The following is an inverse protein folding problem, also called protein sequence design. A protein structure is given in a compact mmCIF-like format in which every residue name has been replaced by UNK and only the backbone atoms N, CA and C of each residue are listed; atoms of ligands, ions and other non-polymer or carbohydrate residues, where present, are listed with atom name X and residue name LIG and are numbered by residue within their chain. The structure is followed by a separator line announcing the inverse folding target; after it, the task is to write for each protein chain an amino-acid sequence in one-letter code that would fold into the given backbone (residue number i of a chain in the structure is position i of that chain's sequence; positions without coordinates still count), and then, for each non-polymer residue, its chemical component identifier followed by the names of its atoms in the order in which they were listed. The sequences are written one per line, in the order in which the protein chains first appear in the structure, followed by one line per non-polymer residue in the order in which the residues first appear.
data_IF_140917601023
#
_entry.id   IF_140917601023
#
_cell.length_a   1.000
_cell.length_b   1.000
_cell.length_c   1.000
_cell.angle_alpha   90.00
_cell.angle_beta   90.00
_cell.angle_gamma   90.00
#
_symmetry.space_group_name_H-M   'P 1'
#
loop_
_entity.id
_entity.type
_entity.pdbx_description
1 polymer ?
#
# COMPACT_ATOMS: atom_id res chain seq x y z
N UNK A 1 -15.32 -0.97 -5.15
CA UNK A 1 -13.77 -0.54 -6.02
C UNK A 1 -13.37 1.05 -4.87
N UNK A 2 -11.64 0.34 -4.55
CA UNK A 2 -11.22 1.66 -3.85
C UNK A 2 -10.82 2.25 -4.81
N UNK A 3 -10.55 3.37 -3.80
CA UNK A 3 -10.45 4.93 -4.66
C UNK A 3 -9.80 5.32 -3.82
N UNK A 4 -8.18 5.55 -4.31
CA UNK A 4 -6.98 6.62 -3.34
C UNK A 4 -7.33 7.83 -3.63
N UNK A 5 -7.76 8.83 -2.54
CA UNK A 5 -7.69 10.19 -2.22
C UNK A 5 -6.45 11.16 -1.42
N UNK A 6 -5.51 10.93 -1.15
CA UNK A 6 -4.29 11.71 -1.14
C UNK A 6 -3.31 10.68 -0.17
N UNK A 7 -1.98 10.46 -1.11
CA UNK A 7 -0.95 10.21 0.13
C UNK A 7 0.27 10.72 0.39
N UNK A 8 0.48 11.15 1.53
CA UNK A 8 1.73 11.83 1.95
C UNK A 8 2.50 10.78 3.16
N UNK A 9 3.92 11.54 2.68
CA UNK A 9 5.14 11.17 3.24
C UNK A 9 6.03 11.59 3.82
N UNK A 10 6.95 11.62 5.04
CA UNK A 10 7.63 11.89 5.19
C UNK A 10 9.16 11.75 5.48
N UNK A 11 10.02 11.69 5.46
CA UNK A 11 11.99 10.54 6.25
C UNK A 11 11.77 9.01 5.53
N UNK A 12 10.82 9.39 4.35
CA UNK A 12 10.70 8.02 3.59
C UNK A 12 11.71 8.26 2.51
N UNK A 13 12.62 7.13 2.44
CA UNK A 13 13.81 6.94 1.20
C UNK A 13 14.58 8.05 0.80
N UNK A 14 14.39 8.97 -0.31
CA UNK A 14 15.52 9.76 -0.51
C UNK A 14 14.61 11.48 0.06
N UNK A 15 13.40 11.36 1.00
CA UNK A 15 12.67 12.61 0.77
C UNK A 15 12.90 13.29 2.85
N UNK A 16 13.09 14.07 2.75
CA UNK A 16 13.29 14.59 3.83
C UNK A 16 12.28 14.42 4.81
N UNK A 17 12.01 15.42 6.25
CA UNK A 17 11.31 15.48 7.26
C UNK A 17 9.92 16.93 6.95
N UNK A 18 9.98 17.50 5.80
CA UNK A 18 8.48 18.10 5.15
C UNK A 18 8.17 16.60 4.74
N UNK A 19 6.51 16.71 4.55
CA UNK A 19 5.54 15.95 4.06
C UNK A 19 5.45 16.44 2.65
N UNK A 20 5.68 15.56 2.01
CA UNK A 20 5.59 15.10 0.34
C UNK A 20 4.06 14.96 0.56
N UNK A 21 2.77 15.85 -0.15
CA UNK A 21 1.46 15.31 -0.56
C UNK A 21 1.15 15.50 -1.80
N UNK A 22 0.34 14.39 -1.87
CA UNK A 22 0.10 13.95 -3.03
C UNK A 22 -1.62 13.11 -2.91
N UNK A 23 -2.39 14.87 -4.02
CA UNK A 23 -3.98 14.38 -3.74
C UNK A 23 -4.51 13.65 -5.50
N UNK A 24 -4.84 12.33 -5.22
CA UNK A 24 -5.04 11.30 -6.32
C UNK A 24 -6.65 11.53 -6.53
N UNK A 25 -6.97 12.65 -6.12
CA UNK A 25 -9.07 12.48 -6.25
C UNK A 25 -9.07 14.20 -6.92
N UNK A 26 -7.84 14.87 -7.22
CA UNK A 26 -8.36 16.16 -8.13
C UNK A 26 -8.73 15.91 -9.57
N UNK A 27 -8.45 15.03 -10.22
CA UNK A 27 -8.68 14.53 -11.47
C UNK A 27 -8.77 12.90 -11.26
N UNK A 28 -9.39 12.21 -12.89
CA UNK A 28 -9.97 11.18 -13.22
C UNK A 28 -8.15 10.85 -13.37
N UNK A 29 -7.04 11.56 -14.28
CA UNK A 29 -5.93 11.05 -14.12
C UNK A 29 -5.35 11.92 -13.57
N UNK A 30 -3.94 10.97 -12.71
CA UNK A 30 -2.80 12.16 -12.35
C UNK A 30 -1.76 12.05 -13.44
N UNK A 31 -1.16 12.70 -14.03
CA UNK A 31 0.27 13.04 -14.73
C UNK A 31 1.58 12.96 -13.54
N UNK A 32 2.37 12.15 -13.41
CA UNK A 32 3.60 12.32 -12.24
C UNK A 32 4.85 12.03 -13.48
N UNK A 33 5.27 13.86 -13.71
CA UNK A 33 6.68 14.35 -14.30
C UNK A 33 7.80 14.78 -13.79
N UNK A 34 9.03 14.50 -13.78
CA UNK A 34 10.42 14.44 -13.41
C UNK A 34 11.28 14.01 -13.87
N UNK A 35 12.76 14.37 -13.63
CA UNK A 35 13.69 13.97 -13.82
C UNK A 35 13.82 12.22 -13.22
N UNK A 36 14.73 11.81 -13.88
CA UNK A 36 15.47 10.60 -13.41
C UNK A 36 15.80 11.05 -12.15
N UNK A 37 15.79 10.02 -10.87
CA UNK A 37 16.43 10.24 -9.67
C UNK A 37 15.16 11.14 -8.82
N UNK A 38 14.19 11.69 -9.14
CA UNK A 38 13.18 13.08 -8.79
C UNK A 38 12.29 12.12 -7.55
N UNK A 39 12.23 10.78 -7.21
CA UNK A 39 11.25 10.10 -6.65
C UNK A 39 9.94 10.16 -7.66
N UNK A 40 10.02 10.02 -8.24
CA UNK A 40 8.68 9.28 -8.62
C UNK A 40 8.25 8.05 -8.31
N UNK A 41 8.97 6.72 -8.84
CA UNK A 41 8.73 5.57 -7.87
C UNK A 41 8.21 5.44 -6.75
N UNK A 42 8.97 6.52 -5.75
CA UNK A 42 8.58 6.27 -4.59
C UNK A 42 7.27 6.49 -4.16
N UNK A 43 6.06 7.01 -4.62
CA UNK A 43 4.84 7.18 -4.77
C UNK A 43 4.28 5.33 -4.71
N UNK A 44 4.81 4.78 -5.56
CA UNK A 44 4.26 3.31 -5.21
C UNK A 44 5.02 2.54 -4.15
N UNK A 45 6.39 3.32 -3.63
CA UNK A 45 6.87 2.58 -2.58
C UNK A 45 6.43 2.62 -1.16
N UNK A 46 5.71 4.01 -1.16
CA UNK A 46 4.94 4.63 -0.05
C UNK A 46 3.31 4.29 -0.05
N UNK A 47 2.70 3.82 -1.28
CA UNK A 47 1.68 3.26 -1.64
C UNK A 47 0.91 1.89 -0.55
N UNK A 48 2.91 0.48 -1.25
CA UNK A 48 2.30 -0.24 -0.69
C UNK A 48 2.89 -0.78 0.64
N UNK A 49 4.07 0.30 1.10
CA UNK A 49 4.61 0.43 2.31
C UNK A 49 3.43 0.53 3.27
N UNK A 50 1.99 1.65 3.20
CA UNK A 50 1.23 2.00 3.70
C UNK A 50 -0.13 1.24 3.70
N UNK A 51 0.04 0.01 2.75
CA UNK A 51 -0.99 -1.46 2.99
C UNK A 51 -0.62 -2.13 3.51
N UNK A 52 0.52 -2.46 3.13
CA UNK A 52 1.03 -4.15 3.04
C UNK A 52 2.35 -4.23 4.44
N UNK A 53 2.62 -2.78 4.95
CA UNK A 53 3.89 -2.95 5.47
C UNK A 53 5.49 -3.56 4.66
N UNK A 54 5.43 -3.62 3.34
CA UNK A 54 6.12 -3.55 2.07
C UNK A 54 6.22 -2.76 0.90
N UNK A 55 7.74 -2.18 0.68
CA UNK A 55 8.11 -1.56 -0.20
C UNK A 55 7.57 -2.30 -2.00
N UNK A 56 7.55 -1.36 -2.81
CA UNK A 56 7.20 -2.32 -4.51
C UNK A 56 8.73 -2.60 -4.75
N UNK A 57 9.75 -2.27 -4.56
CA UNK A 57 10.99 -2.47 -5.11
C UNK A 57 11.40 -3.51 -4.02
N UNK A 58 12.10 -4.34 -4.38
CA UNK A 58 13.28 -5.25 -3.38
C UNK A 58 13.96 -3.94 -2.71
N UNK A 59 14.06 -3.96 -1.67
CA UNK A 59 14.33 -2.95 -0.37
C UNK A 59 14.21 -3.59 0.61
N UNK A 60 14.85 -3.42 1.54
CA UNK A 60 14.62 -3.98 3.16
C UNK A 60 13.90 -2.83 3.68
N UNK A 61 13.23 -3.12 4.95
CA UNK A 61 12.34 -2.25 5.25
C UNK A 61 13.18 -1.12 6.30
N UNK A 62 14.30 -1.19 6.73
CA UNK A 62 15.52 -0.44 7.32
C UNK A 62 15.51 0.64 6.10
N UNK A 63 16.30 -0.01 4.93
CA UNK A 63 16.26 0.86 4.11
C UNK A 63 15.31 2.25 3.46
N UNK A 64 14.31 1.97 3.58
CA UNK A 64 13.17 3.22 3.82
C UNK A 64 12.97 4.11 4.19
N UNK A 65 13.86 4.32 5.68
CA UNK A 65 13.82 5.12 6.34
C UNK A 65 15.14 6.31 5.55
N UNK A 66 14.69 7.75 5.46
CA UNK A 66 15.93 8.85 5.00
C UNK A 66 16.98 8.72 5.97
N UNK A 67 18.33 8.49 5.14
CA UNK A 67 19.52 8.25 6.02
C UNK A 67 19.95 9.12 6.33
N UNK A 68 19.39 10.10 5.93
CA UNK A 68 20.34 11.60 6.93
C UNK A 68 19.77 11.76 8.29
N UNK A 69 18.51 11.51 8.52
CA UNK A 69 17.66 11.87 9.26
C UNK A 69 17.33 10.49 10.68
N UNK A 70 17.44 9.82 9.60
CA UNK A 70 17.47 7.97 10.27
C UNK A 70 16.26 7.83 11.57
N UNK A 71 15.17 8.72 11.28
CA UNK A 71 14.12 9.04 12.22
C UNK A 71 12.91 9.69 11.41
N UNK A 72 11.41 9.20 12.06
CA UNK A 72 10.61 9.80 12.19
C UNK A 72 9.55 9.74 10.64
N UNK A 73 10.21 8.21 10.17
CA UNK A 73 9.61 7.98 8.90
C UNK A 73 8.28 7.85 8.79
N UNK A 74 7.49 8.69 7.85
CA UNK A 74 5.79 8.00 8.20
C UNK A 74 5.24 8.43 6.68
N UNK A 75 4.29 7.62 6.36
CA UNK A 75 3.49 7.57 5.41
C UNK A 75 1.93 7.13 5.57
N UNK A 76 1.07 8.37 5.11
CA UNK A 76 -0.37 8.16 5.54
C UNK A 76 -1.06 7.79 4.09
N UNK A 77 -2.02 7.36 3.74
CA UNK A 77 -2.58 7.19 2.79
C UNK A 77 -3.88 7.42 2.98
N UNK A 78 -5.10 8.44 2.55
CA UNK A 78 -6.25 8.39 2.62
C UNK A 78 -6.80 7.30 1.56
N UNK A 79 -8.12 6.86 1.81
CA UNK A 79 -9.03 6.06 0.36
C UNK A 79 -10.37 6.11 0.72
N UNK A 80 -11.14 5.91 -0.27
CA UNK A 80 -12.58 5.28 0.74
C UNK A 80 -12.51 3.75 -0.55
N UNK A 81 -13.50 2.62 0.37
CA UNK A 81 -13.97 1.61 -0.13
C UNK A 81 -15.60 1.98 0.28
N UNK A 82 -16.60 1.66 -1.25
CA UNK A 82 -17.89 1.58 -0.51
C UNK A 82 -18.68 2.49 -0.16
N UNK A 83 -18.14 3.67 -0.13
CA UNK A 83 -18.48 4.86 0.74
C UNK A 83 -17.83 5.17 1.97
N UNK A 84 -17.02 4.84 2.66
CA UNK A 84 -16.48 4.65 3.79
C UNK A 84 -15.39 5.15 3.55
N UNK A 85 -14.67 6.33 4.19
CA UNK A 85 -13.38 6.61 4.25
C UNK A 85 -12.49 6.01 5.50
N UNK A 86 -11.07 5.98 4.94
CA UNK A 86 -10.32 4.87 5.40
C UNK A 86 -9.22 5.39 5.46
N UNK A 87 -8.13 5.94 6.22
CA UNK A 87 -6.74 6.44 6.44
C UNK A 87 -6.09 5.44 7.56
N UNK A 88 -4.48 4.81 6.52
CA UNK A 88 -3.75 4.03 6.91
C UNK A 88 -2.44 4.95 7.42
N UNK A 89 -1.81 5.20 8.64
CA UNK A 89 -0.92 5.81 9.05
C UNK A 89 -0.05 4.82 9.41
N UNK A 90 1.52 4.43 9.01
CA UNK A 90 2.41 3.85 9.19
C UNK A 90 3.88 4.59 9.51
N UNK A 91 4.66 4.37 10.36
CA UNK A 91 5.64 4.76 10.44
C UNK A 91 6.91 3.61 10.98
N UNK A 92 7.75 4.63 10.67
CA UNK A 92 9.03 3.44 11.19
C UNK A 92 10.10 4.24 11.95
N UNK A 93 10.69 4.05 13.23
CA UNK A 93 11.58 4.78 14.16
C UNK A 93 10.74 6.13 14.78
N UNK A 94 9.72 6.24 15.35
CA UNK A 94 8.84 5.15 16.04
C UNK A 94 7.80 4.05 15.10
N UNK A 95 7.74 2.94 15.32
CA UNK A 95 6.74 1.72 14.91
C UNK A 95 5.33 2.43 15.01
N UNK A 96 4.77 3.01 14.16
CA UNK A 96 3.12 3.17 14.47
C UNK A 96 2.72 2.20 13.28
N UNK A 97 1.81 2.16 13.48
CA UNK A 97 0.31 1.34 12.19
C UNK A 97 -1.02 1.90 13.01
N UNK A 98 -1.27 3.41 12.30
CA UNK A 98 -3.05 3.33 12.54
C UNK A 98 -3.94 3.00 11.59
N UNK A 99 -5.00 2.58 11.62
CA UNK A 99 -6.10 2.55 10.52
C UNK A 99 -7.45 3.34 11.59
N UNK A 100 -7.98 4.48 10.38
CA UNK A 100 -8.67 4.92 10.97
C UNK A 100 -9.90 4.51 10.11
N UNK A 101 -11.10 4.53 10.35
CA UNK A 101 -12.43 4.42 9.68
C UNK A 101 -13.22 5.69 10.07
N UNK A 102 -13.88 6.84 8.85
CA UNK A 102 -14.62 7.85 8.97
C UNK A 102 -14.14 8.79 10.18
N UNK A 103 -12.67 9.06 10.25
CA UNK A 103 -12.47 9.89 11.02
C UNK A 103 -11.83 9.69 12.49
N UNK A 104 -12.31 8.33 12.49
CA UNK A 104 -12.05 7.59 13.59
C UNK A 104 -10.67 6.37 13.87
N UNK A 105 -9.86 6.45 14.93
CA UNK A 105 -8.88 5.39 15.17
C UNK A 105 -9.98 3.87 15.43
N UNK A 106 -9.52 3.37 15.04
CA UNK A 106 -9.93 1.91 14.92
C UNK A 106 -9.31 1.45 16.13
N UNK A 107 -10.21 0.29 16.80
CA UNK A 107 -9.25 -0.14 18.30
C UNK A 107 -8.42 -0.97 17.86
N UNK A 108 -7.06 -1.15 17.78
CA UNK A 108 -5.88 -1.84 17.66
C UNK A 108 -6.15 -3.32 17.83
N UNK A 109 -6.13 -4.74 17.13
CA UNK A 109 -5.62 -5.24 17.56
C UNK A 109 -4.58 -5.61 18.31
N UNK A 110 -4.59 -6.40 19.56
CA UNK A 110 -3.35 -7.03 20.26
C UNK A 110 -1.70 -6.82 19.58
N UNK A 111 -1.87 -7.92 18.66
CA UNK A 111 -0.65 -7.70 17.71
C UNK A 111 -0.78 -7.08 16.28
N UNK A 112 0.07 -6.40 15.89
CA UNK A 112 -0.01 -5.73 14.38
C UNK A 112 0.55 -6.41 12.98
N UNK A 113 0.16 -7.85 13.54
CA UNK A 113 0.43 -9.18 12.53
C UNK A 113 -1.28 -9.06 11.86
N UNK A 114 -1.94 -9.46 13.03
CA UNK A 114 -3.51 -10.02 12.95
C UNK A 114 -4.11 -8.56 12.57
N UNK A 115 -3.67 -7.09 13.05
CA UNK A 115 -4.02 -5.83 12.33
C UNK A 115 -3.87 -5.78 10.90
N UNK A 116 -2.97 -6.12 10.31
CA UNK A 116 -2.50 -5.83 8.74
C UNK A 116 -3.21 -7.28 8.08
N UNK A 117 -3.11 -8.33 8.98
CA UNK A 117 -4.26 -9.58 8.57
C UNK A 117 -5.28 -8.95 8.16
N UNK A 118 -6.21 -8.17 9.15
CA UNK A 118 -7.46 -7.90 9.63
C UNK A 118 -7.97 -6.71 8.18
N UNK A 119 -6.53 -5.51 7.77
CA UNK A 119 -6.67 -4.40 7.31
C UNK A 119 -7.02 -5.09 5.43
N UNK A 120 -5.91 -6.46 5.24
CA UNK A 120 -5.83 -7.08 4.13
C UNK A 120 -7.01 -8.23 3.66
N UNK A 121 -7.88 -8.82 4.72
CA UNK A 121 -8.88 -9.60 4.49
C UNK A 121 -9.84 -8.78 4.89
N UNK A 122 -10.46 -8.20 5.35
CA UNK A 122 -11.88 -7.23 5.89
C UNK A 122 -11.64 -6.28 5.06
N UNK A 123 -10.97 -5.45 4.71
CA UNK A 123 -10.91 -3.99 4.26
C UNK A 123 -10.16 -3.76 2.68
N UNK A 124 -9.32 -4.46 2.44
CA UNK A 124 -8.82 -3.91 1.02
C UNK A 124 -9.20 -5.20 0.09
N UNK A 125 -9.56 -6.72 0.84
CA UNK A 125 -10.08 -7.86 -0.11
C UNK A 125 -8.45 -7.71 -1.17
N UNK A 126 -7.70 -7.55 -1.11
CA UNK A 126 -6.42 -8.04 -1.50
C UNK A 126 -5.51 -8.36 -0.92
N UNK A 127 -4.50 -9.32 -1.13
CA UNK A 127 -2.87 -9.49 -0.81
C UNK A 127 -2.24 -8.69 -1.50
N UNK A 128 -0.68 -8.27 -0.85
CA UNK A 128 0.36 -7.83 -1.95
C UNK A 128 0.86 -7.88 -3.12
N UNK A 129 0.51 -9.33 -3.15
CA UNK A 129 0.89 -9.50 -5.13
C UNK A 129 -0.41 -9.59 -5.24
N UNK A 130 -1.39 -9.50 -5.22
CA UNK A 130 -2.88 -9.34 -5.90
C UNK A 130 -2.76 -7.98 -6.10
N UNK A 131 -2.86 -7.21 -4.91
CA UNK A 131 -2.51 -5.81 -5.29
C UNK A 131 -1.75 -4.88 -6.40
N UNK A 132 -0.35 -5.83 -6.44
CA UNK A 132 1.01 -5.28 -7.32
C UNK A 132 0.88 -5.75 -8.52
N UNK A 133 -0.08 -6.82 -9.00
CA UNK A 133 -0.44 -7.43 -10.30
C UNK A 133 -1.86 -6.67 -10.82
N UNK A 134 -2.82 -6.00 -9.75
CA UNK A 134 -4.01 -5.44 -10.63
C UNK A 134 -3.83 -3.97 -10.28
N UNK A 135 -3.21 -3.14 -9.35
CA UNK A 135 -3.10 -1.91 -9.53
C UNK A 135 -1.87 -1.58 -9.85
N UNK A 136 -0.78 -2.27 -9.97
CA UNK A 136 0.74 -1.16 -10.21
C UNK A 136 1.00 -2.10 -11.77
N UNK A 137 0.78 -1.20 -12.81
CA UNK A 137 0.96 -2.03 -14.05
C UNK A 137 2.38 -1.60 -14.46
N UNK A 138 3.23 -1.64 -15.23
CA UNK A 138 4.05 -1.35 -16.61
C UNK A 138 5.16 -0.75 -15.80
N UNK A 139 5.58 -1.47 -14.44
CA UNK A 139 7.31 -1.30 -13.84
C UNK A 139 8.03 -1.94 -13.99
N UNK A 140 9.38 -2.09 -13.96
CA UNK A 140 10.33 -3.07 -14.26
C UNK A 140 10.27 -4.05 -13.53
N UNK A 141 9.81 -4.04 -12.18
CA UNK A 141 9.53 -5.12 -11.89
C UNK A 141 8.29 -5.80 -11.85
N UNK A 142 7.35 -4.88 -12.86
CA UNK A 142 6.06 -5.87 -13.15
C UNK A 142 6.17 -7.54 -13.73
N UNK A 143 5.57 -8.28 -13.65
CA UNK A 143 5.57 -9.57 -14.17
C UNK A 143 3.83 -9.49 -15.04
N UNK A 144 4.09 -9.79 -16.12
CA UNK A 144 2.42 -9.86 -16.86
C UNK A 144 1.80 -11.19 -16.08
N UNK A 145 0.22 -10.74 -16.40
CA UNK A 145 -0.34 -11.84 -15.60
C UNK A 145 -0.41 -13.36 -16.15
N UNK A 146 -0.13 -13.52 -17.26
CA UNK A 146 0.18 -14.32 -18.50
C UNK A 146 1.49 -14.98 -18.00
N UNK A 147 2.57 -14.83 -17.28
CA UNK A 147 3.55 -15.10 -17.07
C UNK A 147 3.94 -15.22 -15.52
N UNK A 148 2.66 -15.46 -14.94
CA UNK A 148 2.81 -16.07 -13.79
C UNK A 148 2.63 -17.13 -13.63
N UNK A 149 3.59 -18.23 -12.28
CA UNK A 149 2.69 -19.39 -12.35
C UNK A 149 1.28 -19.72 -12.45
N UNK A 150 0.95 -20.72 -12.70
CA UNK A 150 -0.75 -21.41 -12.50
C UNK A 150 -1.20 -21.22 -11.30
N UNK A 151 -0.32 -21.21 -10.01
CA UNK A 151 -1.21 -20.80 -8.52
C UNK A 151 -0.80 -19.86 -8.26
N UNK A 152 -0.36 -18.79 -9.00
CA UNK A 152 0.05 -17.37 -8.59
C UNK A 152 -1.24 -17.28 -9.67
N UNK A 153 -1.57 -17.14 -10.63
CA UNK A 153 -2.56 -16.61 -11.57
C UNK A 153 -3.69 -17.05 -10.76
N UNK A 154 -3.96 -18.25 -9.98
CA UNK A 154 -5.18 -18.49 -9.43
C UNK A 154 -5.41 -17.93 -8.28
N UNK A 155 -4.51 -17.53 -7.56
CA UNK A 155 -4.43 -16.83 -6.21
C UNK A 155 -5.46 -15.39 -6.72
N UNK A 156 -4.42 -14.81 -7.77
CA UNK A 156 -4.89 -13.46 -8.28
C UNK A 156 -6.37 -13.35 -8.60
N UNK A 157 -6.67 -14.40 -9.14
CA UNK A 157 -7.99 -13.82 -9.49
C UNK A 157 -9.30 -14.48 -8.53
N UNK A 158 -9.08 -15.51 -7.37
CA UNK A 158 -9.82 -15.43 -6.35
C UNK A 158 -9.71 -14.44 -5.46
N UNK A 159 -8.75 -13.80 -4.95
CA UNK A 159 -8.65 -12.17 -4.51
C UNK A 159 -9.57 -11.65 -5.74
N UNK A 160 -9.50 -11.23 -6.83
CA UNK A 160 -10.04 -10.28 -7.65
C UNK A 160 -11.75 -10.66 -7.61
N UNK A 161 -12.18 -11.39 -7.87
CA UNK A 161 -13.41 -12.17 -7.27
C UNK A 161 -14.13 -12.74 -5.97
N UNK A 162 -13.52 -12.76 -5.37
CA UNK A 162 -13.57 -12.89 -3.57
C UNK A 162 -13.93 -14.28 -3.42
N UNK A 163 -13.92 -15.13 -4.48
CA UNK A 163 -14.11 -16.52 -4.45
C UNK A 163 -13.01 -17.13 -3.47
N UNK A 164 -11.98 -17.18 -2.83
CA UNK A 164 -11.38 -17.94 -1.90
C UNK A 164 -12.00 -18.60 -0.78
N UNK A 165 -13.78 -18.83 -0.90
CA UNK A 165 -14.52 -19.04 0.43
C UNK A 165 -14.55 -20.52 -0.92
N UNK A 166 -14.70 -20.67 -1.85
CA UNK A 166 -14.98 -21.63 -2.58
C UNK A 166 -14.08 -23.06 -2.54
N UNK A 167 -12.64 -22.30 -2.69
CA UNK A 167 -11.14 -23.24 -2.72
C UNK A 167 -11.13 -23.82 -1.48
N UNK A 168 -11.28 -22.73 -0.48
CA UNK A 168 -11.30 -23.34 1.05
C UNK A 168 -12.52 -24.46 1.25
N UNK A 169 -13.50 -24.57 0.34
CA UNK A 169 -14.65 -25.51 0.80
C UNK A 169 -14.17 -27.26 -0.36
N UNK A 170 -13.37 -26.98 -0.93
CA UNK A 170 -13.14 -28.05 -1.96
C UNK A 170 -11.94 -28.80 -1.47
N UNK A 171 -12.01 -28.79 -0.06
CA UNK A 171 -11.00 -29.90 0.70
C UNK A 171 -11.92 -30.44 1.69
#
# INVERSE_FOLDING_TARGET
MIVFKKIKWKNFLSTGDKFTEINLSEAKTNLIIGNNGAGKSTILDALTFSLFNRPFRKVNKSQLINTVNEKDCNVQLEFTIGGIDWKVIRGIKPNIFEIHKNGKVMNQHAATADQQRWLEEQVLKLNYKSFTQIVILGSASFVPFMQLTAPNRREVIEDLLDIKIFSAMGL
#
